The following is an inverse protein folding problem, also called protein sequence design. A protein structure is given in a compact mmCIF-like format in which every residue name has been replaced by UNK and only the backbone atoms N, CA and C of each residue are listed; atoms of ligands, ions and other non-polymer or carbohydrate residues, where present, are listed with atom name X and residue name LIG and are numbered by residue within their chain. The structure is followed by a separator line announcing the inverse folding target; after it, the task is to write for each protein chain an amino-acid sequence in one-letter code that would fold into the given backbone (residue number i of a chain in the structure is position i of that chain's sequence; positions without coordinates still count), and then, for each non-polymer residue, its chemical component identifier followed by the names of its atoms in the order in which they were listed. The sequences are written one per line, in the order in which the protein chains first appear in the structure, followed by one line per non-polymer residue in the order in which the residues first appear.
data_IF_895046349177
#
_entry.id   IF_895046349177
#
_cell.length_a   1.000
_cell.length_b   1.000
_cell.length_c   1.000
_cell.angle_alpha   90.00
_cell.angle_beta   90.00
_cell.angle_gamma   90.00
#
_symmetry.space_group_name_H-M   'P 1'
#
loop_
_entity.id
_entity.type
_entity.pdbx_description
1 polymer ?
#
# COMPACT_ATOMS: atom_id res chain seq x y z
N UNK A 1 16.67 31.90 -12.70
CA UNK A 1 16.01 31.48 -13.37
C UNK A 1 15.76 30.23 -13.14
N UNK A 2 15.19 29.91 -11.11
CA UNK A 2 15.17 29.03 -10.45
C UNK A 2 14.62 28.32 -10.67
N UNK A 3 15.15 26.86 -11.53
CA UNK A 3 14.19 25.86 -11.47
C UNK A 3 13.66 24.92 -10.38
N UNK A 4 13.22 25.64 -9.68
CA UNK A 4 11.95 24.88 -8.53
C UNK A 4 11.75 24.07 -9.79
N UNK A 5 12.36 22.79 -9.21
CA UNK A 5 11.93 21.39 -9.40
C UNK A 5 10.63 21.13 -8.72
N UNK A 6 9.60 21.19 -9.48
CA UNK A 6 8.24 20.49 -8.34
C UNK A 6 8.37 19.61 -8.07
N UNK A 7 9.42 18.87 -7.28
CA UNK A 7 9.71 17.72 -6.35
C UNK A 7 8.22 17.86 -6.42
N UNK A 8 7.03 16.93 -6.70
CA UNK A 8 5.84 16.26 -6.13
C UNK A 8 6.42 15.76 -5.42
N UNK A 9 6.41 16.03 -3.78
CA UNK A 9 6.57 15.27 -3.13
C UNK A 9 5.43 14.15 -3.08
N UNK A 10 5.38 12.81 -3.35
CA UNK A 10 4.40 12.15 -3.44
C UNK A 10 3.88 11.57 -1.46
N UNK A 11 3.85 12.34 -1.26
CA UNK A 11 3.40 12.29 0.05
C UNK A 11 2.25 11.21 0.16
N UNK A 12 2.33 9.94 1.20
CA UNK A 12 1.75 8.90 0.94
C UNK A 12 0.90 9.53 2.24
N UNK A 13 -0.70 9.15 1.74
CA UNK A 13 -2.02 9.68 2.58
C UNK A 13 -2.65 8.32 2.69
N UNK A 14 -2.49 8.23 4.17
CA UNK A 14 -3.46 6.08 4.56
C UNK A 14 -4.20 7.32 5.42
N UNK A 15 -5.77 6.42 6.46
CA UNK A 15 -6.29 6.57 7.15
C UNK A 15 -6.26 5.44 8.23
N UNK A 16 -6.09 5.79 9.89
CA UNK A 16 -5.71 4.67 10.97
C UNK A 16 -6.85 3.88 10.87
N UNK A 17 -6.78 2.59 10.68
CA UNK A 17 -7.99 1.73 11.28
C UNK A 17 -8.46 1.76 12.15
N UNK A 18 -7.99 2.44 13.46
CA UNK A 18 -8.73 2.20 14.59
C UNK A 18 -9.50 3.74 15.29
N UNK A 19 -9.36 4.69 14.12
CA UNK A 19 -9.74 6.38 15.03
C UNK A 19 -10.14 6.99 13.44
N UNK A 20 -9.72 6.53 11.94
CA UNK A 20 -10.50 6.95 11.19
C UNK A 20 -9.73 8.17 11.01
N UNK A 21 -8.81 8.76 11.52
CA UNK A 21 -7.68 9.97 10.80
C UNK A 21 -7.20 9.92 10.02
N UNK A 22 -6.99 10.78 8.95
CA UNK A 22 -6.02 10.64 7.64
C UNK A 22 -4.42 11.04 8.39
N UNK A 23 -3.34 10.34 7.98
CA UNK A 23 -2.40 10.98 8.24
C UNK A 23 -1.51 11.01 7.01
N UNK A 24 -0.57 11.67 6.55
CA UNK A 24 -0.02 11.84 5.88
C UNK A 24 1.74 12.06 6.15
N UNK A 25 3.10 10.91 5.92
CA UNK A 25 4.03 10.58 5.67
C UNK A 25 4.62 11.18 4.48
N UNK A 26 5.29 12.95 4.60
CA UNK A 26 5.73 13.37 3.54
C UNK A 26 7.21 12.65 3.04
N UNK A 27 8.12 11.75 3.89
CA UNK A 27 9.20 11.28 3.40
C UNK A 27 9.61 10.01 3.30
N UNK A 28 8.63 8.93 4.07
CA UNK A 28 8.53 7.69 3.95
C UNK A 28 8.96 7.04 2.47
N UNK A 29 10.25 6.29 1.92
CA UNK A 29 10.30 6.06 0.75
C UNK A 29 10.06 3.86 1.25
N UNK A 30 8.75 3.91 1.23
CA UNK A 30 7.86 2.68 1.27
C UNK A 30 8.78 1.93 0.46
N UNK A 31 9.14 0.25 0.67
CA UNK A 31 9.70 -0.02 -0.57
C UNK A 31 8.05 -1.27 -0.96
N UNK A 32 7.49 -1.87 -2.03
CA UNK A 32 6.62 -2.08 -2.43
C UNK A 32 6.42 -3.52 -1.70
N UNK A 33 5.47 -3.89 -1.10
CA UNK A 33 5.02 -5.52 -0.64
C UNK A 33 5.76 -5.55 0.40
N UNK A 34 6.20 -4.82 1.51
CA UNK A 34 6.80 -4.76 2.27
C UNK A 34 5.94 -4.08 3.42
N UNK A 35 5.44 -4.70 4.74
CA UNK A 35 4.48 -4.34 5.26
C UNK A 35 5.27 -3.74 6.68
N UNK A 36 4.92 -2.63 7.38
CA UNK A 36 5.58 -1.44 7.81
C UNK A 36 4.65 -1.33 9.19
N UNK A 37 4.87 -1.61 10.41
CA UNK A 37 4.23 -1.41 11.91
C UNK A 37 4.50 0.40 12.04
N UNK A 38 3.29 0.47 11.97
CA UNK A 38 3.18 2.51 12.39
C UNK A 38 2.15 2.05 13.80
N UNK A 39 2.48 3.40 14.16
CA UNK A 39 1.33 3.87 15.72
C UNK A 39 1.00 5.36 15.34
N UNK A 40 -0.61 5.41 15.20
CA UNK A 40 -1.33 6.42 15.03
C UNK A 40 -0.63 7.72 15.99
N UNK A 41 -0.44 8.67 15.26
CA UNK A 41 -0.45 9.71 15.95
C UNK A 41 -1.48 10.74 16.77
N UNK A 42 -2.85 10.30 16.58
CA UNK A 42 -3.97 10.80 17.24
C UNK A 42 -4.47 9.63 17.92
N UNK A 43 -4.39 8.40 17.86
CA UNK A 43 -5.14 7.34 18.70
C UNK A 43 -3.97 6.48 19.32
N UNK A 44 -2.82 6.71 19.15
CA UNK A 44 -1.72 5.81 19.65
C UNK A 44 -1.89 4.24 19.51
N UNK A 45 -2.83 3.63 18.47
CA UNK A 45 -3.17 2.59 18.18
C UNK A 45 -2.01 1.94 17.37
N UNK A 46 -1.46 0.99 17.73
CA UNK A 46 -0.62 0.37 16.59
C UNK A 46 -0.88 -0.42 15.20
N UNK A 47 -0.68 -0.25 14.27
CA UNK A 47 -1.41 -1.30 13.05
C UNK A 47 -0.04 -1.01 11.90
N UNK A 48 -0.92 -2.09 10.87
CA UNK A 48 0.51 -2.11 9.93
C UNK A 48 -0.32 -1.17 8.14
N UNK A 49 0.87 -0.59 7.27
CA UNK A 49 0.97 -0.16 6.21
C UNK A 49 1.53 -1.30 5.69
N UNK A 50 0.60 -1.70 4.46
CA UNK A 50 1.86 -1.87 3.38
C UNK A 50 1.16 -1.26 2.09
N UNK A 51 2.20 -0.88 0.84
CA UNK A 51 1.98 -0.24 -0.41
C UNK A 51 2.40 -1.07 -1.30
N UNK A 52 1.95 -1.17 -2.44
CA UNK A 52 1.65 -2.13 -3.31
C UNK A 52 1.39 -1.19 -4.86
N UNK A 53 2.02 -1.12 -5.87
CA UNK A 53 1.70 -0.68 -6.89
C UNK A 53 0.68 -1.45 -7.60
N UNK A 54 -0.09 -1.21 -8.66
CA UNK A 54 -0.73 -1.55 -9.46
C UNK A 54 -0.39 -1.92 -10.66
N UNK A 55 -0.17 -3.59 -11.15
CA UNK A 55 0.37 -3.56 -12.38
C UNK A 55 -0.32 -3.09 -13.43
N UNK A 56 -1.46 -2.65 -13.20
CA UNK A 56 -2.13 -2.34 -14.32
C UNK A 56 -2.24 -0.89 -14.67
N UNK A 57 -1.71 0.13 -13.89
CA UNK A 57 -2.06 1.58 -14.23
C UNK A 57 -0.60 2.23 -13.51
N UNK A 58 0.24 1.50 -12.58
CA UNK A 58 1.21 2.34 -12.14
C UNK A 58 0.96 2.92 -10.77
N UNK A 59 -0.27 3.09 -10.24
CA UNK A 59 -0.58 3.57 -9.15
C UNK A 59 -0.75 3.12 -8.02
N UNK A 60 0.13 3.93 -6.93
CA UNK A 60 0.23 3.19 -5.50
C UNK A 60 -0.94 3.07 -4.83
N UNK A 61 -1.25 1.57 -4.27
CA UNK A 61 -2.54 0.83 -3.85
C UNK A 61 -1.98 0.81 -2.08
N UNK A 62 -2.45 1.49 -0.95
CA UNK A 62 -2.26 1.61 0.38
C UNK A 62 -3.57 1.10 0.74
N UNK A 63 -2.90 -0.38 1.80
CA UNK A 63 -3.83 -0.80 2.29
C UNK A 63 -3.23 -0.79 4.43
N UNK A 64 -4.28 -0.58 4.69
CA UNK A 64 -3.80 -0.41 6.35
C UNK A 64 -4.60 -1.50 7.20
N UNK A 65 -4.10 -2.38 8.27
CA UNK A 65 -5.09 -3.30 9.02
C UNK A 65 -4.33 -2.97 10.61
N UNK A 66 -5.40 -3.74 11.36
CA UNK A 66 -4.81 -3.42 12.90
C UNK A 66 -4.02 -4.83 13.47
N UNK A 67 -4.29 -5.98 12.13
CA UNK A 67 -3.35 -6.79 12.31
C UNK A 67 -2.18 -7.20 11.09
N UNK A 68 -1.30 -8.02 10.77
CA UNK A 68 -0.72 -8.42 9.72
C UNK A 68 -1.41 -8.74 8.75
N UNK A 69 -1.39 -7.87 7.16
CA UNK A 69 -2.35 -8.48 6.57
C UNK A 69 -2.26 -10.01 5.80
N UNK A 70 -3.39 -10.75 6.18
CA UNK A 70 -2.70 -12.12 5.79
C UNK A 70 -2.67 -12.33 3.95
N UNK A 71 -2.48 -13.37 3.77
CA UNK A 71 -2.06 -13.51 2.02
C UNK A 71 -3.32 -13.31 1.66
N UNK A 72 -4.52 -13.62 1.70
CA UNK A 72 -5.61 -13.73 1.19
C UNK A 72 -6.60 -12.55 1.48
N UNK A 73 -6.23 -11.41 2.55
CA UNK A 73 -6.62 -10.23 2.48
C UNK A 73 -5.79 -9.68 1.26
N UNK A 74 -4.68 -9.56 0.88
CA UNK A 74 -4.04 -9.34 0.33
C UNK A 74 -3.98 -9.41 -1.46
N UNK A 75 -4.42 -10.57 -1.70
CA UNK A 75 -4.97 -11.16 -3.00
C UNK A 75 -6.40 -10.55 -3.42
N UNK A 76 -7.32 -9.89 -2.33
CA UNK A 76 -8.37 -9.41 -2.43
C UNK A 76 -8.42 -8.04 -2.70
N UNK A 77 -7.58 -7.23 -2.84
CA UNK A 77 -7.30 -5.49 -2.87
C UNK A 77 -7.13 -5.39 -4.36
N UNK A 78 -7.70 -4.60 -4.03
CA UNK A 78 -7.92 -4.14 -6.24
C UNK A 78 -7.93 -2.36 -5.87
N UNK A 79 -7.50 -1.85 -7.04
CA UNK A 79 -6.73 -0.73 -7.44
C UNK A 79 -8.08 0.07 -7.08
N UNK A 80 -7.83 1.20 -6.33
CA UNK A 80 -8.95 2.11 -6.17
C UNK A 80 -9.25 2.72 -7.58
N UNK A 81 -8.30 3.38 -8.43
CA UNK A 81 -7.71 4.50 -9.62
C UNK A 81 -8.54 3.22 -10.94
N UNK A 82 -8.36 1.92 -11.22
CA UNK A 82 -8.72 1.54 -12.24
C UNK A 82 -9.70 0.09 -11.54
N UNK A 83 -9.29 -0.18 -10.65
CA UNK A 83 -10.56 -1.22 -10.41
C UNK A 83 -10.07 -3.01 -10.94
N UNK A 84 -8.32 -3.10 -10.95
CA UNK A 84 -7.95 -4.27 -11.27
C UNK A 84 -7.54 -4.48 -9.58
N UNK A 85 -7.04 -6.13 -9.76
CA UNK A 85 -6.29 -6.96 -9.22
C UNK A 85 -5.22 -6.28 -8.71
N UNK A 86 -4.69 -6.60 -7.23
CA UNK A 86 -3.39 -5.54 -7.28
C UNK A 86 -2.18 -6.55 -6.70
N UNK A 87 -2.88 -7.68 -6.49
CA UNK A 87 -1.89 -9.21 -6.54
C UNK A 87 -2.47 -10.45 -7.43
N UNK A 88 -2.15 -10.10 -8.54
CA UNK A 88 -2.26 -11.61 -9.32
C UNK A 88 -2.32 -13.05 -8.39
N UNK A 89 -3.32 -13.81 -8.53
CA UNK A 89 -3.24 -14.80 -8.06
C UNK A 89 -2.24 -15.56 -9.62
N UNK A 90 -1.00 -15.43 -8.78
CA UNK A 90 -0.12 -17.08 -9.92
C UNK A 90 -0.82 -18.32 -9.70
N UNK A 91 -1.70 -18.05 -10.33
CA UNK A 91 -2.23 -19.21 -11.31
C UNK A 91 -1.07 -21.01 -10.87
N UNK A 92 -1.20 -21.37 -9.83
CA UNK A 92 -0.12 -22.63 -9.70
C UNK A 92 0.07 -23.32 -11.42
N UNK A 93 1.37 -22.44 -12.02
CA UNK A 93 2.29 -22.79 -13.22
C UNK A 93 1.68 -24.83 -12.59
N UNK A 94 1.08 -25.34 -13.67
CA UNK A 94 1.30 -27.16 -13.18
C UNK A 94 2.56 -27.03 -14.11
N UNK A 95 3.51 -27.37 -13.23
CA UNK A 95 5.03 -27.91 -13.29
C UNK A 95 4.64 -28.92 -14.64
N UNK A 96 4.34 -29.07 -15.55
CA UNK A 96 4.76 -30.33 -17.08
C UNK A 96 6.03 -30.91 -16.38
N UNK A 97 5.61 -31.87 -16.32
CA UNK A 97 6.40 -33.20 -15.61
C UNK A 97 6.93 -33.04 -17.53
N UNK A 98 8.10 -33.37 -17.60
CA UNK A 98 8.91 -33.79 -18.95
C UNK A 98 10.11 -34.60 -18.81
#
# INVERSE_FOLDING_TARGET
MDTETLEASSALHYQCPHCGALETDDFEWLSEDTTYPLTCDVCRGSFFLTVHECQACGADVIDTSIDAPSADKLRRLTCPCCGHAVVEEDEDEPLFQL
#
